data_IF_875406450964
#
_entry.id   IF_875406450964
#
_cell.length_a   1.000
_cell.length_b   1.000
_cell.length_c   1.000
_cell.angle_alpha   90.00
_cell.angle_beta   90.00
_cell.angle_gamma   90.00
#
_symmetry.space_group_name_H-M   'P 1'
#
loop_
_entity.id
_entity.type
_entity.pdbx_description
1 polymer ?
#
# COMPACT_ATOMS: atom_id res chain seq x y z
N UNK A 1 -3.10 34.75 7.06
CA UNK A 1 -3.58 33.62 7.11
C UNK A 1 -2.71 32.00 6.27
N UNK A 2 -2.06 32.39 5.16
CA UNK A 2 -1.89 31.32 4.71
C UNK A 2 -0.67 30.46 5.23
N UNK A 3 0.28 30.87 5.89
CA UNK A 3 1.39 29.78 6.94
C UNK A 3 0.81 28.63 7.48
N UNK A 4 0.09 28.71 8.27
CA UNK A 4 -0.20 27.18 9.00
C UNK A 4 -0.89 26.35 8.30
N UNK A 5 -1.84 26.55 7.02
CA UNK A 5 -2.09 25.42 6.09
C UNK A 5 -1.24 24.52 5.94
N UNK A 6 0.15 25.74 5.25
CA UNK A 6 1.14 24.76 4.76
C UNK A 6 1.76 23.69 5.61
N UNK A 7 2.03 24.49 6.86
CA UNK A 7 2.43 23.54 8.13
C UNK A 7 1.75 22.40 7.91
N UNK A 8 0.79 22.54 8.24
CA UNK A 8 -0.25 21.27 8.29
C UNK A 8 0.04 20.11 7.38
N UNK A 9 -0.12 20.87 5.85
CA UNK A 9 0.54 19.93 4.70
C UNK A 9 1.18 19.53 4.63
N UNK A 10 2.26 20.22 5.36
CA UNK A 10 4.04 19.26 5.50
C UNK A 10 3.91 18.54 6.90
N UNK A 11 3.20 18.71 7.97
CA UNK A 11 2.99 17.51 8.55
C UNK A 11 2.20 16.26 8.27
N UNK A 12 1.37 16.50 7.44
CA UNK A 12 0.79 15.21 6.83
C UNK A 12 1.72 14.39 5.95
N UNK A 13 2.35 15.14 4.84
CA UNK A 13 3.41 14.69 3.88
C UNK A 13 3.93 13.91 4.16
N UNK A 14 5.02 14.52 5.61
CA UNK A 14 6.05 13.84 6.42
C UNK A 14 5.04 12.73 7.22
N UNK A 15 4.18 12.73 7.77
CA UNK A 15 3.69 11.47 8.46
C UNK A 15 3.30 10.68 7.19
N UNK A 16 2.57 10.61 5.99
CA UNK A 16 2.81 9.62 4.99
C UNK A 16 3.54 9.08 4.77
N UNK A 17 5.14 10.01 4.44
CA UNK A 17 6.20 9.64 4.37
C UNK A 17 6.73 8.59 5.15
N UNK A 18 6.30 8.51 6.23
CA UNK A 18 7.12 8.19 7.72
C UNK A 18 6.28 6.51 7.74
N UNK A 19 4.51 6.53 7.47
CA UNK A 19 3.78 5.25 7.17
C UNK A 19 4.11 4.44 6.20
N UNK A 20 4.95 4.86 5.01
CA UNK A 20 5.65 4.17 4.27
C UNK A 20 6.69 3.43 4.39
N UNK A 21 7.61 4.09 5.48
CA UNK A 21 9.17 3.12 5.71
C UNK A 21 8.74 2.42 6.69
N UNK A 22 7.78 2.69 7.54
CA UNK A 22 7.20 1.30 8.96
C UNK A 22 6.43 0.08 7.88
N UNK A 23 5.83 0.16 6.78
CA UNK A 23 5.43 -0.71 5.76
C UNK A 23 6.33 -1.56 5.58
N UNK A 24 7.51 -0.74 4.89
CA UNK A 24 8.48 -2.12 4.24
C UNK A 24 9.06 -2.65 5.18
N UNK A 25 9.50 -1.59 6.55
CA UNK A 25 10.05 -2.98 7.60
C UNK A 25 9.07 -4.18 7.80
N UNK A 26 8.26 -3.97 7.75
CA UNK A 26 6.76 -4.87 8.44
C UNK A 26 6.75 -6.20 6.86
N UNK A 27 7.27 -5.71 5.80
CA UNK A 27 7.43 -7.10 5.03
C UNK A 27 8.56 -7.44 4.80
N UNK A 28 9.75 -6.23 4.68
CA UNK A 28 11.14 -6.91 5.35
C UNK A 28 10.94 -8.10 6.36
N UNK A 29 10.36 -8.15 7.59
CA UNK A 29 10.93 -9.10 8.73
C UNK A 29 10.00 -10.30 8.43
N UNK A 30 8.75 -10.64 7.20
CA UNK A 30 8.39 -11.59 7.05
C UNK A 30 9.44 -12.34 6.10
N UNK A 31 8.83 -14.09 5.99
CA UNK A 31 9.40 -15.07 5.39
C UNK A 31 9.14 -15.00 4.18
N UNK A 32 9.90 -15.34 2.79
CA UNK A 32 9.64 -15.60 1.11
C UNK A 32 8.28 -16.32 1.19
N UNK A 33 7.40 -17.18 1.97
CA UNK A 33 6.85 -18.12 1.74
C UNK A 33 5.81 -16.80 2.58
N UNK A 34 5.26 -16.24 3.70
CA UNK A 34 4.49 -15.65 4.24
C UNK A 34 4.39 -14.21 3.15
N UNK A 35 5.12 -13.74 2.69
CA UNK A 35 5.26 -13.06 0.88
C UNK A 35 4.62 -13.28 0.22
N UNK A 36 4.62 -14.28 -0.23
CA UNK A 36 3.95 -15.32 -1.38
C UNK A 36 2.62 -15.18 -1.20
N UNK A 37 1.97 -15.86 0.81
CA UNK A 37 0.62 -16.32 0.63
C UNK A 37 -0.25 -14.69 0.82
N UNK A 38 0.92 -13.26 1.12
CA UNK A 38 0.17 -12.55 1.57
C UNK A 38 -0.29 -11.44 -0.12
N UNK A 39 0.90 -11.86 -0.98
CA UNK A 39 0.84 -10.99 -2.15
C UNK A 39 -0.68 -12.26 -2.94
N UNK A 40 -0.65 -13.56 -2.95
CA UNK A 40 -1.96 -13.73 -3.37
C UNK A 40 -3.21 -13.37 -2.56
N UNK A 41 -3.58 -13.36 -1.49
CA UNK A 41 -4.76 -12.36 -0.44
C UNK A 41 -4.86 -10.88 -1.29
N UNK A 42 -3.46 -10.02 -1.46
CA UNK A 42 -4.04 -8.84 -2.09
C UNK A 42 -4.41 -8.98 -3.20
N UNK A 43 -4.10 -10.24 -4.04
CA UNK A 43 -4.41 -10.30 -5.53
C UNK A 43 -6.31 -10.26 -5.64
N UNK A 44 -6.46 -11.38 -4.60
CA UNK A 44 -8.03 -11.21 -4.62
C UNK A 44 -9.04 -10.37 -4.23
N UNK A 45 -8.22 -10.00 -2.72
CA UNK A 45 -8.87 -8.47 -2.83
C UNK A 45 -8.78 -7.46 -3.93
N UNK A 46 -7.95 -7.23 -4.40
CA UNK A 46 -7.84 -6.09 -5.85
C UNK A 46 -9.16 -6.76 -6.72
N UNK A 47 -9.23 -8.09 -6.94
CA UNK A 47 -10.05 -8.52 -7.50
C UNK A 47 -11.24 -7.80 -6.91
N UNK A 48 -11.91 -8.52 -6.32
CA UNK A 48 -12.48 -8.22 -5.43
C UNK A 48 -12.90 -6.65 -5.79
N UNK A 49 -12.24 -5.84 -4.87
CA UNK A 49 -12.54 -4.16 -5.22
C UNK A 49 -12.59 -3.69 -6.33
N UNK A 50 -11.91 -4.68 -7.43
CA UNK A 50 -12.13 -4.28 -8.95
C UNK A 50 -13.67 -4.58 -9.63
N UNK A 51 -14.19 -5.59 -9.03
CA UNK A 51 -15.44 -6.20 -9.20
C UNK A 51 -16.84 -4.87 -8.30
N UNK A 52 -16.76 -4.38 -7.59
CA UNK A 52 -17.16 -3.45 -6.61
C UNK A 52 -17.01 -2.52 -7.29
N UNK A 53 -16.00 -1.97 -7.41
CA UNK A 53 -15.92 -0.37 -8.41
C UNK A 53 -16.49 -0.69 -9.69
N UNK A 54 -16.67 -1.17 -10.56
CA UNK A 54 -17.31 -2.15 -12.01
C UNK A 54 -19.11 -1.56 -11.45
N UNK A 55 -19.13 -2.39 -10.64
CA UNK A 55 -20.40 -2.03 -9.79
C UNK A 55 -21.43 -0.69 -9.57
N UNK A 56 -20.17 0.53 -9.39
CA UNK A 56 -20.47 1.58 -8.79
C UNK A 56 -20.80 1.50 -7.39
N UNK A 57 -20.34 0.65 -6.80
CA UNK A 57 -21.07 0.41 -4.87
C UNK A 57 -19.89 0.92 -4.06
N UNK A 58 -18.47 1.21 -4.66
CA UNK A 58 -17.47 1.79 -4.00
C UNK A 58 -17.27 3.01 -4.14
N UNK A 59 -16.94 3.87 -2.92
CA UNK A 59 -16.81 5.18 -2.50
C UNK A 59 -15.15 5.03 -2.63
N UNK A 60 -14.66 4.17 -2.19
CA UNK A 60 -13.44 4.03 -1.44
C UNK A 60 -11.85 3.78 -2.42
N UNK A 61 -11.83 4.74 -3.77
CA UNK A 61 -10.95 4.41 -4.57
C UNK A 61 -9.14 4.52 -4.10
N UNK A 62 -9.41 4.85 -3.03
CA UNK A 62 -8.06 5.39 -2.60
C UNK A 62 -7.34 3.57 -1.68
N UNK A 63 -8.16 2.84 -1.58
CA UNK A 63 -7.88 1.72 -0.97
C UNK A 63 -7.08 0.86 -2.28
N UNK A 64 -7.79 0.86 -2.90
CA UNK A 64 -7.31 0.10 -4.46
C UNK A 64 -5.44 0.57 -4.81
N UNK A 65 -5.59 1.96 -4.85
CA UNK A 65 -4.68 2.66 -5.08
C UNK A 65 -3.57 1.97 -3.76
N UNK A 66 -4.31 1.99 -2.85
CA UNK A 66 -2.61 1.47 -1.26
C UNK A 66 -2.57 0.24 -1.49
N UNK A 67 -3.51 -0.63 -2.11
CA UNK A 67 -3.32 -2.13 -2.41
C UNK A 67 -2.42 -2.00 -3.22
N UNK A 68 -2.19 -1.83 -4.39
CA UNK A 68 -1.59 -1.57 -5.61
C UNK A 68 0.08 -1.73 -5.16
N UNK A 69 -0.12 -0.47 -4.51
CA UNK A 69 1.25 0.09 -3.48
C UNK A 69 1.63 -1.36 -2.71
N UNK A 70 1.38 -1.62 -1.98
CA UNK A 70 1.59 -2.83 -1.36
C UNK A 70 1.62 -3.87 -1.73
N UNK A 71 1.22 -4.44 -3.10
CA UNK A 71 1.92 -5.68 -3.81
C UNK A 71 3.08 -5.27 -4.34
N UNK A 72 3.47 -3.68 -5.22
CA UNK A 72 4.09 -3.83 -5.98
C UNK A 72 5.39 -3.58 -4.56
N UNK A 73 5.39 -3.13 -3.62
CA UNK A 73 6.35 -3.14 -2.66
C UNK A 73 7.31 -4.87 -2.09
N UNK A 74 5.91 -6.09 -2.04
CA UNK A 74 6.18 -7.13 -1.99
C UNK A 74 6.89 -7.63 -2.95
N UNK A 75 6.35 -7.52 -4.34
CA UNK A 75 7.56 -7.76 -5.57
C UNK A 75 8.74 -7.41 -5.66
N UNK A 76 9.09 -6.15 -4.95
CA UNK A 76 10.29 -5.81 -4.92
C UNK A 76 11.13 -6.38 -3.83
N UNK A 77 10.38 -6.54 -2.62
CA UNK A 77 11.05 -7.19 -2.01
C UNK A 77 11.69 -8.73 -1.95
N UNK A 78 10.59 -9.63 -2.74
CA UNK A 78 11.05 -10.73 -3.62
C UNK A 78 12.01 -11.11 -4.56
N UNK A 79 12.05 -9.91 -5.22
CA UNK A 79 12.80 -9.77 -6.25
C UNK A 79 14.64 -9.53 -5.55
N UNK A 80 14.70 -8.66 -4.43
CA UNK A 80 15.63 -8.33 -4.50
C UNK A 80 16.42 -9.48 -3.27
N UNK A 81 15.54 -10.76 -2.81
CA UNK A 81 16.10 -11.55 -1.95
C UNK A 81 16.23 -12.70 -3.18
N UNK A 82 16.23 -12.89 -4.75
CA UNK A 82 16.58 -13.81 -5.53
C UNK A 82 17.89 -13.18 -6.49
N UNK A 83 18.52 -11.93 -5.72
CA UNK A 83 19.50 -11.92 -6.80
C UNK A 83 20.66 -12.23 -5.81
#
# INVERSE_FOLDING_TARGET
MKRSVKNEVFKEIKCNFMKRKEKIKDFSSKTKLELQKLLAGYQDKLRQLKFDLISGKIKNVKEIRELRKDIARIKTLLKNIKS
#
